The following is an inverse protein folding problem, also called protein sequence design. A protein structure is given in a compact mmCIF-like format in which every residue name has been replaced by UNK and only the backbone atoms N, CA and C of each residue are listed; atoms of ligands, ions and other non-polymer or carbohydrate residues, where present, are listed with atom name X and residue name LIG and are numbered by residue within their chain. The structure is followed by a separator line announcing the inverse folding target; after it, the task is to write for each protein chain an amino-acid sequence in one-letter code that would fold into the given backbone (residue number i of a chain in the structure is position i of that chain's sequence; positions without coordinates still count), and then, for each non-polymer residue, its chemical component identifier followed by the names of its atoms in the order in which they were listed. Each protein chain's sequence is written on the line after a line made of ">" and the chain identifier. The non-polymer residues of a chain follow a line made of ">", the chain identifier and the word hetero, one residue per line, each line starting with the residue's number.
data_IF_251381256852
#
_entry.id   IF_251381256852
#
_cell.length_a   1.000
_cell.length_b   1.000
_cell.length_c   1.000
_cell.angle_alpha   90.00
_cell.angle_beta   90.00
_cell.angle_gamma   90.00
#
_symmetry.space_group_name_H-M   'P 1'
#
loop_
_entity.id
_entity.type
_entity.pdbx_description
1 polymer ?
#
# COMPACT_ATOMS: atom_id res chain seq x y z
N UNK A 1 -11.15 -5.38 4.66
CA UNK A 1 -11.87 -5.81 4.20
C UNK A 1 -13.67 -5.26 4.54
N UNK A 2 -14.68 -5.83 4.24
CA UNK A 2 -15.77 -5.34 4.51
C UNK A 2 -16.90 -6.96 4.48
N UNK A 3 -17.64 -6.57 5.74
CA UNK A 3 -19.09 -7.83 5.73
C UNK A 3 -20.14 -7.16 6.48
N UNK A 4 -21.18 -7.58 5.99
CA UNK A 4 -22.71 -7.19 6.50
C UNK A 4 -22.58 -5.49 6.57
N UNK A 5 -22.13 -5.10 5.48
CA UNK A 5 -22.05 -2.87 5.10
C UNK A 5 -20.82 -2.73 6.26
N UNK A 6 -20.37 -3.44 6.91
CA UNK A 6 -19.50 -2.49 7.93
C UNK A 6 -17.96 -3.20 7.17
N UNK A 7 -16.99 -2.34 7.58
CA UNK A 7 -15.27 -2.10 7.19
C UNK A 7 -15.04 -2.57 8.35
N UNK A 8 -14.20 -4.01 8.07
CA UNK A 8 -13.40 -4.35 9.66
C UNK A 8 -12.32 -4.57 8.69
N UNK A 9 -11.19 -5.26 9.85
CA UNK A 9 -9.97 -5.21 9.37
C UNK A 9 -9.39 -6.88 10.29
N UNK A 10 -8.06 -7.47 10.12
CA UNK A 10 -7.42 -8.25 10.65
C UNK A 10 -6.20 -9.33 9.90
N UNK A 11 -5.45 -10.13 10.44
CA UNK A 11 -4.86 -10.64 9.53
C UNK A 11 -5.02 -11.85 8.77
N UNK A 12 -4.59 -12.22 7.73
CA UNK A 12 -4.98 -13.59 7.00
C UNK A 12 -4.83 -14.86 8.03
N UNK A 13 -5.77 -15.65 8.03
CA UNK A 13 -5.57 -17.08 8.85
C UNK A 13 -4.28 -17.78 8.42
N UNK A 14 -3.14 -18.09 8.82
CA UNK A 14 -2.14 -19.02 8.29
C UNK A 14 -2.57 -20.19 7.31
N UNK A 15 -2.56 -20.30 6.47
CA UNK A 15 -2.87 -21.74 5.92
C UNK A 15 -4.14 -21.98 5.40
N UNK A 16 -4.88 -21.00 6.03
CA UNK A 16 -6.44 -20.69 5.31
C UNK A 16 -7.04 -19.94 4.07
N UNK A 17 -7.95 -20.08 3.70
CA UNK A 17 -8.29 -18.75 2.76
C UNK A 17 -9.23 -18.17 3.66
N UNK A 18 -8.86 -17.65 4.68
CA UNK A 18 -9.77 -16.91 5.63
C UNK A 18 -9.24 -15.72 6.02
N UNK A 19 -9.78 -14.50 7.12
CA UNK A 19 -9.51 -13.66 7.57
C UNK A 19 -9.48 -13.78 9.12
N UNK A 20 -9.08 -13.17 10.04
CA UNK A 20 -9.44 -13.02 11.31
C UNK A 20 -10.35 -11.79 11.70
N UNK A 21 -11.19 -11.68 12.26
CA UNK A 21 -11.85 -10.83 12.30
C UNK A 21 -11.72 -9.90 13.92
N UNK A 22 -10.33 -9.07 13.96
CA UNK A 22 -9.79 -8.67 15.30
C UNK A 22 -10.90 -7.59 15.97
N UNK A 23 -11.84 -6.68 14.96
CA UNK A 23 -12.90 -5.85 15.47
C UNK A 23 -13.54 -6.74 16.41
N UNK A 24 -14.63 -8.20 15.80
CA UNK A 24 -15.15 -8.45 16.47
C UNK A 24 -14.83 -9.85 17.68
N UNK A 25 -13.74 -9.67 17.60
CA UNK A 25 -12.67 -10.29 18.72
C UNK A 25 -12.52 -9.89 19.83
N UNK A 26 -12.22 -8.59 19.91
CA UNK A 26 -12.07 -7.16 20.50
C UNK A 26 -13.50 -7.05 21.34
N UNK A 27 -14.57 -6.61 20.46
CA UNK A 27 -15.58 -6.44 20.88
C UNK A 27 -16.29 -7.53 21.72
N UNK A 28 -16.38 -8.87 21.67
CA UNK A 28 -16.97 -10.09 22.69
C UNK A 28 -15.88 -10.13 23.52
N UNK A 29 -14.72 -10.78 23.33
CA UNK A 29 -13.79 -10.56 24.16
C UNK A 29 -13.30 -10.09 25.17
N UNK A 30 -13.29 -8.21 24.46
CA UNK A 30 -12.76 -7.71 25.41
C UNK A 30 -11.51 -7.60 25.91
N UNK A 31 -10.20 -8.23 25.17
CA UNK A 31 -8.80 -8.67 25.72
C UNK A 31 -8.16 -7.56 25.85
N UNK A 32 -8.08 -6.01 25.49
CA UNK A 32 -7.87 -4.52 25.59
C UNK A 32 -8.35 -3.98 25.88
N UNK A 33 -7.52 -3.00 26.20
CA UNK A 33 -8.69 -1.66 27.21
C UNK A 33 -8.71 -1.07 25.77
N UNK A 34 -7.98 -0.57 25.43
CA UNK A 34 -7.92 0.56 24.07
C UNK A 34 -7.36 -0.28 22.69
N UNK A 35 -8.48 -0.02 21.94
CA UNK A 35 -8.03 -1.22 20.50
C UNK A 35 -8.41 -0.29 19.51
N UNK A 36 -7.75 0.40 18.43
CA UNK A 36 -8.20 1.38 17.30
C UNK A 36 -9.17 0.65 16.56
N UNK A 37 -10.29 1.27 16.20
CA UNK A 37 -11.04 1.24 15.59
C UNK A 37 -11.40 1.07 13.64
N UNK A 38 -10.04 1.90 13.51
CA UNK A 38 -9.88 1.58 12.03
C UNK A 38 -8.26 0.53 11.71
N UNK A 39 -8.53 0.70 10.46
CA UNK A 39 -6.57 -0.06 10.69
C UNK A 39 -6.03 1.53 10.47
N UNK A 40 -5.77 2.85 10.05
CA UNK A 40 -5.19 3.97 10.32
C UNK A 40 -5.04 4.08 11.02
N UNK A 41 -5.58 4.44 11.87
CA UNK A 41 -5.46 4.68 13.97
C UNK A 41 -4.72 3.86 14.06
N UNK A 42 -4.49 1.93 14.29
CA UNK A 42 -3.79 1.32 14.11
C UNK A 42 -2.34 1.56 13.50
N UNK A 43 -2.17 1.54 12.30
CA UNK A 43 -1.02 1.99 11.50
C UNK A 43 -0.34 3.09 12.26
N UNK A 44 -1.04 4.32 12.54
CA UNK A 44 -0.40 4.88 13.46
C UNK A 44 0.00 4.58 15.09
N UNK A 45 0.35 4.01 15.44
CA UNK A 45 0.49 2.91 16.54
C UNK A 45 1.89 2.29 16.51
N UNK A 46 2.26 2.20 15.31
CA UNK A 46 3.24 1.29 14.75
C UNK A 46 2.94 -0.21 15.42
N UNK A 47 4.38 -0.57 15.23
CA UNK A 47 4.66 -1.85 16.19
C UNK A 47 3.29 -2.69 17.44
N UNK A 48 3.04 -1.19 18.03
CA UNK A 48 2.50 -1.76 19.53
C UNK A 48 0.65 -1.93 18.49
N UNK A 49 0.27 -2.46 17.48
CA UNK A 49 -0.76 -2.42 16.98
C UNK A 49 -0.67 -3.86 16.43
N UNK A 50 0.41 -4.22 15.93
CA UNK A 50 0.97 -6.03 15.44
C UNK A 50 0.71 -6.70 16.61
N UNK A 51 1.41 -6.34 17.67
CA UNK A 51 1.15 -6.44 19.09
C UNK A 51 -0.35 -7.27 19.67
N UNK A 52 -1.00 -5.89 19.35
CA UNK A 52 -2.38 -5.63 20.09
C UNK A 52 -2.85 -7.06 18.94
N UNK A 53 -3.08 -6.73 17.67
CA UNK A 53 -3.71 -8.08 17.12
C UNK A 53 -2.88 -9.06 16.92
N UNK A 54 -2.07 -9.24 17.31
CA UNK A 54 -1.57 -11.00 17.55
C UNK A 54 -2.50 -11.05 19.07
N UNK A 55 -2.10 -10.50 20.07
CA UNK A 55 -3.01 -10.76 21.42
C UNK A 55 -4.31 -11.22 21.34
N UNK A 56 -4.82 -10.59 20.46
CA UNK A 56 -6.35 -10.39 19.77
C UNK A 56 -6.44 -11.92 19.15
N UNK A 57 -5.55 -12.21 17.96
CA UNK A 57 -5.75 -13.74 17.36
C UNK A 57 -5.35 -14.63 18.83
N UNK A 58 -4.62 -14.78 19.27
CA UNK A 58 -4.05 -15.59 20.75
C UNK A 58 -5.26 -15.89 21.48
N UNK A 59 -5.92 -15.22 21.59
CA UNK A 59 -7.18 -15.19 22.41
C UNK A 59 -8.45 -15.59 21.89
N UNK A 60 -8.48 -15.74 20.45
CA UNK A 60 -9.61 -16.35 19.83
C UNK A 60 -9.59 -17.49 19.83
N UNK A 61 -7.80 -17.44 18.71
CA UNK A 61 -7.58 -19.46 18.99
C UNK A 61 -7.40 -20.14 20.41
N UNK A 62 -7.78 -19.80 21.63
CA UNK A 62 -7.75 -20.25 22.79
C UNK A 62 -9.13 -20.30 23.25
N UNK A 63 -10.04 -19.64 22.48
CA UNK A 63 -11.32 -19.59 22.97
C UNK A 63 -12.02 -21.08 22.48
N UNK A 64 -13.38 -21.22 23.46
CA UNK A 64 -14.49 -22.52 22.89
C UNK A 64 -14.49 -22.53 21.75
N UNK A 65 -15.09 -21.53 21.25
CA UNK A 65 -16.04 -20.77 20.04
C UNK A 65 -14.99 -19.79 18.89
N UNK A 66 -13.49 -20.08 19.31
CA UNK A 66 -12.68 -19.15 18.37
C UNK A 66 -13.09 -19.53 16.77
N UNK A 67 -13.15 -20.21 16.43
CA UNK A 67 -13.47 -20.50 14.82
C UNK A 67 -14.59 -19.72 14.40
N UNK A 68 -15.36 -19.43 15.23
CA UNK A 68 -16.66 -18.50 15.00
C UNK A 68 -16.14 -16.70 13.97
N UNK A 69 -14.67 -16.55 14.58
CA UNK A 69 -13.85 -15.11 14.18
C UNK A 69 -13.19 -15.21 12.98
N UNK A 70 -13.13 -16.59 12.44
CA UNK A 70 -12.73 -16.66 11.02
C UNK A 70 -13.71 -16.23 10.14
N UNK A 71 -13.71 -15.56 9.20
CA UNK A 71 -14.40 -15.35 8.06
C UNK A 71 -13.65 -15.23 6.68
N UNK A 72 -14.38 -16.66 6.00
CA UNK A 72 -13.42 -17.12 4.85
C UNK A 72 -13.76 -16.03 3.69
N UNK A 73 -13.09 -16.27 2.88
CA UNK A 73 -12.67 -14.80 1.55
C UNK A 73 -14.00 -14.76 1.19
N UNK A 74 -14.68 -16.18 0.59
CA UNK A 74 -15.87 -15.72 -0.16
C UNK A 74 -16.98 -15.41 0.88
N UNK A 75 -17.00 -15.12 1.89
CA UNK A 75 -18.00 -14.27 2.83
C UNK A 75 -17.45 -12.75 2.67
N UNK A 76 -16.48 -12.13 2.20
CA UNK A 76 -16.19 -10.53 2.11
C UNK A 76 -16.20 -10.01 1.12
N UNK A 77 -16.02 -9.37 1.19
CA UNK A 77 -15.72 -8.02 0.35
C UNK A 77 -14.21 -7.56 0.35
N UNK A 78 -13.41 -8.14 -0.49
CA UNK A 78 -11.89 -7.16 -0.16
C UNK A 78 -11.99 -5.58 -0.37
N UNK A 79 -11.61 -4.60 0.37
CA UNK A 79 -11.32 -3.20 0.50
C UNK A 79 -10.07 -3.57 0.07
N UNK A 80 -9.61 -1.94 -0.46
CA UNK A 80 -7.80 -1.95 -0.19
C UNK A 80 -7.74 -1.29 1.45
N UNK A 81 -6.04 -2.69 1.74
CA UNK A 81 -5.71 -2.24 3.00
C UNK A 81 -6.13 -0.86 3.86
N UNK A 82 -5.55 0.53 2.78
CA UNK A 82 -5.70 1.68 3.65
C UNK A 82 -6.47 1.89 2.44
N UNK A 83 -7.86 1.92 2.74
CA UNK A 83 -9.32 2.47 1.62
C UNK A 83 -8.99 4.16 1.41
N UNK A 84 -8.36 4.65 1.96
CA UNK A 84 -8.02 6.09 2.26
C UNK A 84 -7.25 6.73 3.13
N UNK A 85 -5.89 7.36 2.02
CA UNK A 85 -4.96 8.16 2.62
C UNK A 85 -5.51 9.40 3.66
N UNK A 86 -5.19 9.63 4.87
CA UNK A 86 -5.18 11.34 4.98
C UNK A 86 -4.34 11.92 4.03
N UNK A 87 -3.50 12.02 3.57
CA UNK A 87 -2.54 12.76 2.59
C UNK A 87 -2.42 12.59 1.14
N UNK A 88 -2.15 13.28 0.77
CA UNK A 88 -1.91 12.92 -0.84
C UNK A 88 -0.84 11.33 -0.97
N UNK A 89 -0.82 10.53 -1.94
CA UNK A 89 0.13 9.16 -2.08
C UNK A 89 1.06 10.18 -2.86
N UNK A 90 2.14 10.15 -1.99
CA UNK A 90 3.38 10.66 -2.80
C UNK A 90 4.40 9.57 -3.70
N UNK A 91 4.64 9.71 -4.95
CA UNK A 91 5.02 9.14 -5.70
C UNK A 91 6.66 9.40 -6.00
N UNK A 92 7.66 8.13 -6.50
CA UNK A 92 8.85 8.46 -6.61
C UNK A 92 8.69 8.11 -8.39
N UNK A 93 8.99 9.34 -9.20
CA UNK A 93 9.18 9.29 -10.62
C UNK A 93 10.46 8.72 -11.07
N UNK A 94 10.63 7.74 -12.05
CA UNK A 94 11.81 7.39 -12.83
C UNK A 94 12.71 6.72 -11.92
N UNK A 95 12.50 5.79 -10.97
CA UNK A 95 13.13 5.60 -10.03
C UNK A 95 13.44 4.29 -10.46
N UNK A 96 13.65 3.58 -11.29
CA UNK A 96 14.38 2.25 -11.45
C UNK A 96 15.37 2.49 -13.11
N UNK A 97 16.02 1.67 -13.25
CA UNK A 97 17.32 2.13 -13.98
C UNK A 97 16.69 1.89 -15.49
N UNK A 98 15.93 0.99 -15.87
CA UNK A 98 15.89 0.87 -16.93
C UNK A 98 14.47 1.42 -17.20
N UNK A 99 13.83 1.70 -16.24
CA UNK A 99 12.59 2.66 -16.60
C UNK A 99 13.39 4.28 -17.31
N UNK A 100 13.80 4.53 -16.46
CA UNK A 100 14.78 5.84 -16.61
C UNK A 100 15.58 5.74 -17.88
N UNK A 101 15.64 5.02 -18.94
CA UNK A 101 15.98 4.96 -20.12
C UNK A 101 14.96 4.67 -21.31
N UNK A 102 14.25 3.52 -21.11
CA UNK A 102 12.99 4.17 -21.65
C UNK A 102 11.85 5.42 -21.99
N UNK A 103 11.90 5.84 -20.91
CA UNK A 103 11.93 7.31 -20.84
C UNK A 103 12.65 8.46 -21.36
N UNK A 104 14.15 8.44 -22.01
CA UNK A 104 15.14 8.58 -22.78
C UNK A 104 15.54 9.65 -22.06
N UNK A 105 16.24 9.27 -20.45
CA UNK A 105 17.07 9.59 -20.10
C UNK A 105 18.26 8.82 -20.36
N UNK A 106 18.98 10.13 -20.68
CA UNK A 106 20.39 9.61 -21.10
C UNK A 106 21.72 9.69 -19.95
N UNK A 107 20.92 10.07 -18.72
CA UNK A 107 21.90 9.53 -17.53
C UNK A 107 20.42 9.63 -16.47
N UNK A 108 21.27 8.61 -15.10
CA UNK A 108 20.20 8.94 -14.29
C UNK A 108 19.70 10.29 -13.55
N UNK A 109 18.70 10.28 -12.70
CA UNK A 109 18.54 11.67 -12.41
C UNK A 109 19.29 12.39 -11.03
N UNK A 110 19.70 13.18 -10.92
CA UNK A 110 20.71 13.49 -10.35
C UNK A 110 19.74 14.01 -8.62
N UNK A 111 18.41 14.16 -9.13
CA UNK A 111 17.40 14.51 -8.34
C UNK A 111 16.50 13.79 -8.16
N UNK A 112 15.64 13.59 -7.09
CA UNK A 112 14.52 12.51 -6.74
C UNK A 112 13.45 13.65 -7.41
N UNK A 113 12.54 12.69 -8.35
CA UNK A 113 11.57 13.21 -8.66
C UNK A 113 10.26 12.65 -8.06
N UNK A 114 9.48 13.58 -7.66
CA UNK A 114 8.49 13.30 -6.59
C UNK A 114 7.53 13.93 -7.42
N UNK A 115 5.73 12.96 -7.46
CA UNK A 115 4.65 13.81 -7.81
C UNK A 115 3.89 13.05 -6.85
N UNK A 116 2.38 12.86 -6.90
CA UNK A 116 1.38 13.06 -6.16
C UNK A 116 0.09 11.87 -6.55
N UNK A 117 -0.50 10.95 -6.06
CA UNK A 117 -1.92 10.61 -6.49
C UNK A 117 -3.03 11.09 -5.21
N UNK A 118 -4.00 11.63 -5.76
CA UNK A 118 -5.03 11.92 -4.84
C UNK A 118 -5.56 10.14 -4.15
N UNK A 119 -6.15 10.67 -2.90
CA UNK A 119 -6.60 9.79 -1.96
C UNK A 119 -7.61 8.96 -2.71
N UNK A 120 -8.36 9.79 -3.40
CA UNK A 120 -9.06 9.21 -4.63
C UNK A 120 -9.19 8.40 -5.37
N UNK A 121 -8.25 8.12 -5.73
CA UNK A 121 -7.62 7.48 -7.22
C UNK A 121 -7.90 5.94 -6.45
N UNK A 122 -7.35 5.48 -4.85
CA UNK A 122 -7.15 4.45 -4.36
C UNK A 122 -8.61 3.42 -4.61
N UNK A 123 -8.39 2.53 -5.12
CA UNK A 123 -8.76 1.25 -5.26
C UNK A 123 -8.82 0.21 -4.82
N UNK A 124 -9.81 -0.99 -4.74
CA UNK A 124 -9.52 -2.37 -4.25
C UNK A 124 -9.19 -3.24 -5.26
N UNK A 125 -8.14 -4.29 -4.40
CA UNK A 125 -7.76 -5.51 -5.42
C UNK A 125 -8.90 -5.93 -5.90
N UNK A 126 -8.70 -6.72 -7.31
CA UNK A 126 -9.87 -7.16 -7.76
C UNK A 126 -10.98 -6.09 -8.40
N UNK A 127 -10.94 -4.98 -8.36
CA UNK A 127 -12.05 -3.96 -8.53
C UNK A 127 -12.20 -3.47 -9.88
N UNK A 128 -13.05 -3.75 -10.55
CA UNK A 128 -14.00 -3.13 -11.85
C UNK A 128 -13.18 -1.64 -11.58
N UNK A 129 -12.21 -0.97 -12.78
CA UNK A 129 -12.20 0.37 -12.88
C UNK A 129 -12.81 1.00 -13.81
N UNK A 130 -13.40 2.23 -13.86
CA UNK A 130 -13.93 3.20 -14.79
C UNK A 130 -12.70 3.29 -15.26
N UNK A 131 -13.08 3.21 -17.16
CA UNK A 131 -11.65 3.80 -18.18
C UNK A 131 -11.84 4.89 -18.43
N UNK A 132 -12.24 6.28 -18.15
CA UNK A 132 -12.48 7.32 -18.08
C UNK A 132 -12.27 7.99 -19.52
N UNK A 133 -13.04 7.56 -20.36
CA UNK A 133 -13.17 7.17 -21.64
C UNK A 133 -13.50 9.08 -22.56
N UNK A 134 -14.11 9.53 -21.74
CA UNK A 134 -14.58 10.76 -21.80
C UNK A 134 -13.30 11.88 -21.57
N UNK A 135 -12.17 11.19 -20.99
CA UNK A 135 -11.09 12.14 -20.36
C UNK A 135 -9.40 11.38 -20.88
N UNK A 136 -9.57 10.50 -21.27
CA UNK A 136 -7.91 9.77 -22.41
C UNK A 136 -8.73 8.77 -22.88
N UNK A 137 -7.98 8.62 -23.77
CA UNK A 137 -7.66 7.29 -24.64
C UNK A 137 -5.80 6.36 -24.27
N UNK A 138 -5.31 6.55 -23.27
CA UNK A 138 -4.14 6.34 -23.16
C UNK A 138 -3.84 5.71 -21.77
N UNK A 139 -4.52 5.42 -21.21
CA UNK A 139 -4.54 4.47 -19.72
C UNK A 139 -3.61 3.38 -19.98
N UNK A 140 -1.82 3.40 -18.94
CA UNK A 140 -1.15 2.36 -18.54
C UNK A 140 -0.69 2.16 -17.14
N UNK A 141 -0.26 0.60 -16.81
CA UNK A 141 -0.40 0.39 -15.98
C UNK A 141 1.21 0.61 -15.66
N UNK A 142 1.30 0.63 -14.05
CA UNK A 142 2.67 0.26 -13.32
C UNK A 142 2.72 -0.36 -12.20
N UNK A 143 2.94 -1.17 -12.30
CA UNK A 143 2.87 -1.73 -10.81
C UNK A 143 4.29 -1.46 -10.24
N UNK A 144 3.80 -1.17 -8.73
CA UNK A 144 4.45 -0.21 -7.68
C UNK A 144 4.87 -0.92 -6.12
N UNK A 145 5.64 -1.07 -5.83
CA UNK A 145 5.81 -1.59 -4.37
C UNK A 145 5.65 0.19 -3.37
N UNK A 146 4.15 -0.04 -2.82
CA UNK A 146 3.90 0.68 -1.90
C UNK A 146 4.54 1.17 -0.46
N UNK A 147 5.14 1.96 0.11
CA UNK A 147 5.64 1.90 1.48
C UNK A 147 4.40 2.49 2.60
N UNK A 148 4.01 1.89 3.35
CA UNK A 148 3.26 2.42 4.75
C UNK A 148 4.18 3.02 5.32
N UNK A 149 3.73 3.85 6.08
CA UNK A 149 4.61 5.59 7.19
C UNK A 149 3.51 4.80 8.45
N UNK A 150 4.50 4.36 9.74
CA UNK A 150 3.48 3.98 10.65
C UNK A 150 4.14 5.00 11.80
N UNK A 151 4.89 6.02 11.80
CA UNK A 151 5.48 6.94 12.43
C UNK A 151 5.74 8.49 11.84
N UNK A 152 4.85 9.35 12.51
CA UNK A 152 5.06 10.68 11.87
C UNK A 152 6.73 10.79 11.85
N UNK A 153 7.47 12.09 10.96
CA UNK A 153 8.59 11.77 10.91
C UNK A 153 9.22 13.40 10.28
N UNK A 154 10.01 13.76 10.84
CA UNK A 154 10.41 15.24 9.67
C UNK A 154 12.21 15.15 9.70
N UNK A 155 12.58 15.53 8.97
CA UNK A 155 14.03 15.11 8.74
C UNK A 155 14.57 14.01 9.59
N UNK A 156 13.98 12.49 8.91
CA UNK A 156 14.65 11.35 8.89
C UNK A 156 16.01 11.36 8.43
N UNK A 157 16.42 10.80 9.29
CA UNK A 157 17.79 10.22 9.22
C UNK A 157 17.95 8.98 8.38
N UNK A 158 18.93 8.31 7.33
CA UNK A 158 18.76 7.71 6.74
C UNK A 158 18.88 6.31 7.13
N UNK A 159 19.66 6.30 8.08
CA UNK A 159 19.86 4.88 8.74
C UNK A 159 18.79 4.76 9.92
N UNK A 160 18.24 5.77 10.35
CA UNK A 160 16.80 5.51 10.62
C UNK A 160 15.41 5.29 10.23
N UNK A 161 15.51 5.36 8.69
CA UNK A 161 14.47 5.48 7.67
C UNK A 161 13.53 4.39 8.31
N UNK A 162 13.89 2.83 8.20
CA UNK A 162 13.08 1.85 8.52
C UNK A 162 12.36 2.05 10.08
N UNK A 163 12.58 2.47 11.08
CA UNK A 163 12.00 2.95 11.92
C UNK A 163 10.43 3.51 11.90
N UNK A 164 10.46 4.36 10.44
CA UNK A 164 9.24 5.11 10.44
C UNK A 164 8.09 4.16 9.44
N UNK A 165 8.58 3.14 8.86
CA UNK A 165 7.90 2.10 8.12
C UNK A 165 7.20 1.55 8.81
N UNK A 166 5.91 1.29 8.84
CA UNK A 166 4.99 0.21 8.99
C UNK A 166 5.29 -1.43 8.25
N UNK A 167 5.17 -1.09 7.06
CA UNK A 167 4.95 -2.17 6.26
C UNK A 167 5.30 -1.79 4.69
N UNK A 168 4.79 -3.07 4.17
CA UNK A 168 4.44 -2.49 2.23
C UNK A 168 3.15 -3.07 1.38
N UNK A 169 2.68 -2.82 0.40
CA UNK A 169 1.83 -3.06 -0.23
C UNK A 169 1.86 -2.89 -1.73
N UNK A 170 0.99 -3.80 -2.62
CA UNK A 170 1.22 -3.19 -4.42
C UNK A 170 0.40 -2.23 -4.43
N UNK A 171 0.82 -1.09 -5.24
CA UNK A 171 0.00 -0.48 -5.81
C UNK A 171 0.30 -0.78 -7.56
N UNK A 172 -0.85 -0.45 -8.22
CA UNK A 172 -0.59 -0.03 -9.60
C UNK A 172 -1.13 1.18 -10.05
N UNK A 173 0.07 2.15 -10.58
CA UNK A 173 0.03 3.61 -10.53
C UNK A 173 -1.03 3.75 -11.92
N UNK A 174 -1.72 3.23 -12.15
CA UNK A 174 -2.45 3.64 -13.61
C UNK A 174 -2.35 5.29 -14.03
N UNK A 175 -1.81 5.23 -15.24
CA UNK A 175 -1.62 6.51 -15.65
C UNK A 175 -1.74 6.94 -17.22
N UNK A 176 -2.98 7.99 -17.00
CA UNK A 176 -3.60 8.75 -18.23
C UNK A 176 -2.31 8.99 -19.00
N UNK A 177 -1.08 9.17 -19.46
CA UNK A 177 -0.50 9.02 -20.58
C UNK A 177 -0.56 10.44 -21.32
N UNK A 178 -1.23 10.95 -22.02
CA UNK A 178 -2.08 12.06 -22.90
C UNK A 178 -2.14 12.77 -21.58
N UNK A 179 -3.04 13.14 -20.56
CA UNK A 179 -3.21 13.94 -19.46
C UNK A 179 -1.81 14.24 -18.37
N UNK A 180 -1.15 13.52 -18.69
CA UNK A 180 0.53 13.06 -18.38
C UNK A 180 1.07 14.61 -18.73
N UNK A 181 1.48 14.33 -20.00
CA UNK A 181 1.97 14.69 -20.78
C UNK A 181 1.73 15.97 -21.32
N UNK A 182 0.53 16.23 -20.94
CA UNK A 182 -0.22 17.66 -21.95
C UNK A 182 -0.46 18.26 -20.80
N UNK A 183 -0.53 18.39 -19.23
CA UNK A 183 0.00 19.03 -17.82
C UNK A 183 0.64 19.12 -17.08
N UNK A 184 1.80 18.56 -17.88
CA UNK A 184 3.34 18.65 -17.34
C UNK A 184 3.47 18.57 -15.82
N UNK A 185 2.93 18.85 -14.94
CA UNK A 185 2.70 18.57 -13.57
C UNK A 185 1.44 17.00 -13.63
N UNK A 186 2.34 15.97 -13.07
CA UNK A 186 1.48 14.56 -13.24
C UNK A 186 0.24 14.55 -12.64
N UNK A 187 -0.05 15.21 -11.76
CA UNK A 187 -1.54 14.71 -10.57
C UNK A 187 -2.20 14.70 -11.55
N UNK A 188 -3.30 15.05 -12.35
CA UNK A 188 -4.34 15.18 -13.13
C UNK A 188 -4.00 13.73 -13.97
N UNK A 189 -2.65 13.60 -14.94
CA UNK A 189 -2.62 12.44 -15.49
C UNK A 189 -3.30 10.84 -14.19
N UNK A 190 -2.38 11.44 -12.96
CA UNK A 190 -2.06 10.14 -12.20
C UNK A 190 -3.45 9.96 -10.96
N UNK A 191 -4.07 10.90 -11.40
CA UNK A 191 -5.27 10.67 -10.04
C UNK A 191 -6.84 10.42 -10.72
N UNK A 192 -7.17 10.17 -11.59
CA UNK A 192 -8.23 10.04 -11.72
C UNK A 192 -8.63 9.02 -10.83
N UNK A 193 -9.78 9.07 -10.48
CA UNK A 193 -10.66 8.02 -9.94
C UNK A 193 -10.70 6.42 -10.08
N UNK A 194 -9.95 5.94 -9.01
CA UNK A 194 -10.04 4.29 -9.12
C UNK A 194 -8.18 4.06 -9.66
N UNK A 195 -7.90 5.00 -10.35
CA UNK A 195 -6.63 4.77 -10.84
C UNK A 195 -5.27 4.55 -10.26
N UNK A 196 -5.35 3.90 -8.61
CA UNK A 196 -4.45 3.54 -7.54
C UNK A 196 -5.06 2.28 -7.44
N UNK A 197 -5.04 1.10 -7.74
CA UNK A 197 -5.65 -0.33 -7.05
C UNK A 197 -4.08 -0.33 -6.39
N UNK A 198 -4.65 -0.69 -4.72
CA UNK A 198 -3.89 -0.67 -3.69
C UNK A 198 -3.99 -2.69 -2.82
N UNK A 199 -3.27 -2.98 -2.55
CA UNK A 199 -3.42 -4.54 -1.62
C UNK A 199 -2.63 -5.68 -2.59
N UNK A 200 -3.49 -6.97 -2.18
CA UNK A 200 -4.64 -7.23 -1.33
C UNK A 200 -4.24 -7.38 0.36
N UNK A 201 -3.18 -7.09 0.55
CA UNK A 201 -2.56 -7.34 1.91
C UNK A 201 -1.47 -5.84 2.05
N UNK A 202 -1.68 -5.69 3.62
CA UNK A 202 -0.56 -4.57 3.93
C UNK A 202 0.23 -5.76 4.94
N UNK A 203 1.76 -6.37 4.20
CA UNK A 203 2.68 -6.70 4.77
C UNK A 203 3.76 -6.26 5.94
N UNK A 204 3.72 -6.27 7.03
CA UNK A 204 4.07 -5.98 8.32
C UNK A 204 5.72 -5.79 8.07
N UNK A 205 6.57 -4.85 8.60
CA UNK A 205 7.91 -4.72 8.12
C UNK A 205 8.93 -6.02 8.48
N UNK A 206 8.42 -6.71 9.55
CA UNK A 206 9.01 -7.67 10.81
C UNK A 206 8.99 -8.91 9.28
N UNK A 207 7.59 -9.04 8.97
CA UNK A 207 7.66 -10.37 7.53
C UNK A 207 7.73 -9.89 5.96
N UNK A 208 8.77 -8.94 5.95
CA UNK A 208 9.10 -8.27 4.89
C UNK A 208 10.70 -7.82 5.48
N UNK A 209 11.71 -7.99 5.57
CA UNK A 209 12.43 -7.17 6.53
C UNK A 209 13.58 -6.55 5.01
N UNK A 210 13.52 -6.82 3.65
CA UNK A 210 14.50 -6.71 2.83
C UNK A 210 13.65 -5.95 1.49
N UNK A 211 13.41 -4.94 1.63
CA UNK A 211 12.09 -4.32 0.47
C UNK A 211 13.19 -4.09 -0.55
N UNK A 212 14.53 -3.99 -0.50
CA UNK A 212 15.24 -3.82 -1.75
C UNK A 212 15.57 -4.80 -2.52
N UNK A 213 14.99 -6.47 -2.52
CA UNK A 213 15.50 -7.24 -2.65
C UNK A 213 14.42 -8.36 -3.10
N UNK A 214 13.32 -6.99 -3.63
CA UNK A 214 12.21 -7.77 -4.71
C UNK A 214 11.72 -8.00 -5.86
N UNK A 215 10.99 -8.63 -6.38
CA UNK A 215 10.84 -8.88 -8.04
C UNK A 215 9.28 -7.96 -7.79
N UNK A 216 9.11 -6.85 -8.88
CA UNK A 216 7.53 -6.25 -9.03
C UNK A 216 7.61 -7.21 -10.30
N UNK A 217 6.55 -8.12 -10.74
CA UNK A 217 5.51 -8.25 -11.92
C UNK A 217 4.40 -8.02 -12.05
N UNK A 218 3.99 -7.65 -13.76
CA UNK A 218 2.74 -6.82 -13.95
C UNK A 218 2.21 -8.01 -15.24
N UNK A 219 1.24 -8.01 -14.63
CA UNK A 219 0.57 -9.18 -16.01
C UNK A 219 -0.65 -8.43 -16.78
N UNK A 220 -1.07 -8.52 -17.96
CA UNK A 220 -1.67 -7.96 -19.03
C UNK A 220 -2.14 -8.96 -19.47
N UNK A 221 -3.90 -9.28 -19.25
CA UNK A 221 -4.49 -10.66 -20.27
C UNK A 221 -3.20 -12.13 -19.91
N UNK A 222 -3.01 -12.24 -18.92
CA UNK A 222 -1.80 -13.23 -18.46
C UNK A 222 -0.06 -13.06 -19.12
N UNK A 223 -0.03 -12.26 -20.27
CA UNK A 223 1.38 -11.85 -20.70
C UNK A 223 1.80 -11.19 -19.53
N UNK A 224 3.21 -11.01 -19.11
CA UNK A 224 4.16 -10.44 -18.34
C UNK A 224 4.64 -9.63 -19.17
N UNK A 225 4.15 -7.87 -18.73
CA UNK A 225 4.57 -6.86 -19.52
C UNK A 225 5.56 -5.71 -18.31
N UNK A 226 5.61 -5.82 -17.00
CA UNK A 226 6.48 -5.67 -16.31
C UNK A 226 7.50 -6.94 -15.54
N UNK A 227 8.29 -6.54 -15.25
CA UNK A 227 9.43 -7.26 -14.86
C UNK A 227 10.47 -6.85 -14.04
N UNK A 228 10.25 -5.74 -13.03
CA UNK A 228 11.68 -5.37 -12.57
C UNK A 228 12.23 -5.97 -11.30
N UNK A 229 13.09 -5.17 -10.71
CA UNK A 229 13.42 -5.61 -9.15
C UNK A 229 13.88 -4.52 -8.47
N UNK A 230 13.38 -4.53 -7.07
CA UNK A 230 13.76 -3.25 -5.99
C UNK A 230 15.13 -2.67 -6.02
N UNK A 231 16.39 -3.67 -6.32
CA UNK A 231 17.76 -3.30 -6.59
C UNK A 231 18.03 -2.65 -7.82
N UNK A 232 17.65 -2.55 -8.51
CA UNK A 232 17.14 -1.68 -9.56
C UNK A 232 16.99 -0.10 -9.14
N UNK A 233 16.72 0.05 -7.85
CA UNK A 233 16.33 1.63 -7.43
C UNK A 233 17.39 2.61 -7.54
N UNK A 234 17.24 3.69 -8.10
CA UNK A 234 18.15 5.10 -8.00
C UNK A 234 18.32 5.48 -6.28
N UNK A 235 17.11 5.65 -5.96
CA UNK A 235 16.87 5.92 -4.95
C UNK A 235 16.55 4.76 -4.40
N UNK A 236 17.06 4.21 -2.96
CA UNK A 236 16.55 2.92 -1.99
C UNK A 236 15.71 3.76 -1.11
N UNK A 237 14.67 2.78 -0.50
CA UNK A 237 13.30 3.14 0.57
C UNK A 237 14.02 3.78 1.33
N UNK A 238 15.30 3.91 1.95
CA UNK A 238 15.88 4.82 3.07
C UNK A 238 16.32 5.95 2.70
N UNK A 239 16.71 5.95 1.09
CA UNK A 239 16.74 6.94 0.37
C UNK A 239 15.56 8.33 0.63
N UNK A 240 14.70 7.82 -0.33
CA UNK A 240 13.36 8.24 -0.13
C UNK A 240 12.91 8.73 0.69
N UNK A 241 12.51 8.01 2.32
CA UNK A 241 12.28 8.30 3.00
C UNK A 241 13.27 9.47 3.73
N UNK A 242 14.12 9.43 3.88
CA UNK A 242 15.08 10.14 4.19
C UNK A 242 14.79 11.89 3.39
N UNK A 243 15.14 11.83 2.51
CA UNK A 243 15.06 13.39 1.02
C UNK A 243 13.77 13.39 1.48
N UNK A 244 12.59 12.48 1.19
CA UNK A 244 11.29 13.43 1.36
C UNK A 244 11.09 14.05 2.66
N UNK A 245 11.26 13.81 3.70
CA UNK A 245 11.18 13.94 5.65
C UNK A 245 11.86 15.20 5.41
N UNK A 246 12.76 15.32 4.53
CA UNK A 246 13.46 17.35 4.69
C UNK A 246 12.46 18.10 4.34
N UNK A 247 11.26 17.91 3.37
CA UNK A 247 10.15 18.58 2.78
C UNK A 247 9.22 18.57 3.59
N UNK A 248 8.70 18.15 3.76
CA UNK A 248 7.05 17.19 4.10
C UNK A 248 7.53 16.37 5.30
N UNK A 249 6.22 16.55 6.47
CA UNK A 249 6.38 15.44 7.67
C UNK A 249 5.48 14.30 7.45
N UNK A 250 6.03 13.20 7.41
CA UNK A 250 5.60 11.75 6.50
C UNK A 250 4.71 11.24 7.86
#
# INVERSE_FOLDING_TARGET
>A
FKVNEQVKFGPKVKKEEAVWDVVEIQKQLNVLKDFPETIIDGITLGYDFVEQVRKLVDAAQKHEDGAQFKLAYSAIEWLSPIPRTPKNILCVGKNYSDHAKEMGAEKAPEDIMIFTKSPTAIAADEATLPVHAELTDSLDYEGELAIVIGKRGKNIPKGMAFDYVFGYTIANDLTARDLQQKHKQFFLGKSLEGTCPMGPYLVTKDELPDPQALTVVTKVNGEIRQNGSTKDMLFTVEDIIAIVSKYVTL
#
